data_IF_519226334904
#
_entry.id   IF_519226334904
#
_cell.length_a   1.000
_cell.length_b   1.000
_cell.length_c   1.000
_cell.angle_alpha   90.00
_cell.angle_beta   90.00
_cell.angle_gamma   90.00
#
_symmetry.space_group_name_H-M   'P 1'
#
loop_
_entity.id
_entity.type
_entity.pdbx_description
1 polymer ?
#
# COMPACT_ATOMS: atom_id res chain seq x y z
N UNK A 1 -1.99 8.87 7.96
CA UNK A 1 -0.79 8.16 7.82
C UNK A 1 -0.14 7.10 8.11
N UNK A 2 -0.51 5.67 7.76
CA UNK A 2 0.31 4.44 8.58
C UNK A 2 1.33 3.93 7.39
N UNK A 3 1.83 3.12 8.39
CA UNK A 3 3.25 2.23 7.82
C UNK A 3 3.53 0.87 8.04
N UNK A 4 3.34 0.05 7.54
CA UNK A 4 3.77 -1.36 7.32
C UNK A 4 5.00 -2.00 6.55
N UNK A 5 5.26 -3.06 7.55
CA UNK A 5 6.58 -3.47 6.50
C UNK A 5 5.75 -4.82 5.47
N UNK A 6 6.29 -5.53 4.48
CA UNK A 6 5.70 -6.59 3.96
C UNK A 6 6.33 -7.16 2.73
N UNK A 7 7.25 -8.45 3.21
CA UNK A 7 7.66 -8.99 2.62
C UNK A 7 6.66 -9.97 1.66
N UNK A 8 7.04 -9.64 -0.03
CA UNK A 8 6.67 -10.66 -0.89
C UNK A 8 7.11 -11.99 -0.68
N UNK A 9 6.26 -12.89 -1.22
CA UNK A 9 6.33 -15.03 -0.85
C UNK A 9 7.29 -14.92 -1.28
N UNK A 10 7.62 -14.59 -2.94
CA UNK A 10 8.69 -15.08 -4.40
C UNK A 10 9.75 -13.89 -4.11
N UNK A 11 10.15 -13.29 -3.18
CA UNK A 11 11.24 -12.52 -2.99
C UNK A 11 11.92 -11.92 -1.78
N UNK A 12 13.08 -12.54 -1.80
CA UNK A 12 13.38 -12.24 -0.40
C UNK A 12 13.49 -10.21 0.06
N UNK A 13 12.87 -9.82 -0.30
CA UNK A 13 12.65 -8.00 -0.39
C UNK A 13 11.77 -7.80 0.53
N UNK A 14 11.91 -7.19 1.62
CA UNK A 14 11.25 -6.26 2.41
C UNK A 14 11.02 -5.04 1.98
N UNK A 15 9.74 -4.92 1.56
CA UNK A 15 9.23 -3.55 1.44
C UNK A 15 8.33 -2.65 2.52
N UNK A 16 8.56 -1.63 2.69
CA UNK A 16 7.70 -0.88 3.45
C UNK A 16 6.47 0.18 2.71
N UNK A 17 5.25 -0.63 3.38
CA UNK A 17 4.24 0.35 2.58
C UNK A 17 3.73 1.65 3.31
N UNK A 18 3.39 2.47 2.91
CA UNK A 18 3.02 3.41 3.21
C UNK A 18 1.62 4.35 2.96
N UNK A 19 0.46 3.96 3.84
CA UNK A 19 -0.75 4.46 3.41
C UNK A 19 -1.46 5.70 4.01
N UNK A 20 -1.97 6.62 2.74
CA UNK A 20 -2.90 7.67 3.22
C UNK A 20 -4.21 7.78 2.95
N UNK A 21 -4.76 7.12 4.14
CA UNK A 21 -6.07 7.31 3.96
C UNK A 21 -6.97 8.37 3.57
N UNK A 22 -8.13 8.74 3.03
CA UNK A 22 -8.76 9.92 3.00
C UNK A 22 -10.05 9.55 2.38
N UNK A 23 -11.14 10.14 3.82
CA UNK A 23 -12.73 9.92 3.41
C UNK A 23 -12.74 10.88 2.46
N UNK A 24 -13.77 10.73 1.51
CA UNK A 24 -14.43 10.90 0.33
C UNK A 24 -15.71 11.56 0.57
N UNK A 25 -16.58 10.50 1.84
CA UNK A 25 -17.72 10.76 1.99
C UNK A 25 -18.48 9.55 3.05
N UNK A 26 -19.11 10.07 3.73
CA UNK A 26 -19.65 8.99 4.74
C UNK A 26 -19.78 7.54 4.32
N UNK A 27 -19.48 6.94 4.72
CA UNK A 27 -18.84 5.36 4.18
C UNK A 27 -17.99 5.22 3.17
N UNK A 28 -17.37 6.09 2.62
CA UNK A 28 -16.54 5.72 1.93
C UNK A 28 -14.83 6.47 1.54
N UNK A 29 -13.82 5.51 1.78
CA UNK A 29 -12.30 5.92 1.14
C UNK A 29 -11.86 6.11 0.16
N UNK A 30 -10.71 7.31 -0.10
CA UNK A 30 -9.74 6.52 -1.09
C UNK A 30 -8.48 6.63 -0.14
N UNK A 31 -7.36 5.49 -0.60
CA UNK A 31 -6.28 5.83 0.12
C UNK A 31 -4.93 5.73 -1.00
N UNK A 32 -4.02 6.12 -0.63
CA UNK A 32 -3.11 6.65 -1.13
C UNK A 32 -1.97 5.44 -1.18
N UNK A 33 -1.01 4.98 -1.70
CA UNK A 33 -0.04 3.89 -1.12
C UNK A 33 1.13 4.33 -1.74
N UNK A 34 1.99 4.18 -0.97
CA UNK A 34 3.38 4.61 -1.11
C UNK A 34 4.55 3.15 -1.44
N UNK A 35 5.18 2.70 -2.00
CA UNK A 35 5.97 1.74 -1.54
C UNK A 35 7.19 1.81 -1.57
N UNK A 36 8.19 1.14 -0.52
CA UNK A 36 8.99 1.99 -0.75
C UNK A 36 10.30 0.69 -0.99
N UNK A 37 11.50 0.21 -1.35
CA UNK A 37 12.37 -0.98 -0.78
C UNK A 37 13.48 -0.26 0.61
N UNK A 38 13.55 -1.14 1.32
CA UNK A 38 14.76 -0.93 1.87
C UNK A 38 15.94 -1.52 1.29
N UNK A 39 17.07 -0.49 1.05
CA UNK A 39 18.20 -0.63 0.41
C UNK A 39 19.64 0.23 0.75
N UNK A 40 20.55 -0.32 1.68
CA UNK A 40 21.55 0.81 1.85
C UNK A 40 21.34 1.49 3.00
N UNK A 41 20.49 1.26 3.60
CA UNK A 41 20.30 2.30 4.71
C UNK A 41 19.20 3.44 4.19
N UNK A 42 19.08 3.10 3.07
CA UNK A 42 17.90 4.21 2.40
C UNK A 42 16.63 3.31 1.97
N UNK A 43 15.53 4.08 1.98
CA UNK A 43 14.00 4.24 1.73
C UNK A 43 14.23 4.31 -0.29
N UNK A 44 14.22 3.49 -1.10
CA UNK A 44 14.09 3.73 -2.46
C UNK A 44 12.15 3.74 -2.88
N UNK A 45 11.75 4.73 -3.45
CA UNK A 45 10.47 4.75 -3.87
C UNK A 45 10.21 3.73 -5.14
N UNK A 46 9.86 2.37 -5.08
CA UNK A 46 9.04 1.42 -5.89
C UNK A 46 8.15 2.62 -6.71
N UNK A 47 8.16 2.66 -8.15
CA UNK A 47 7.65 3.66 -8.57
C UNK A 47 6.28 4.66 -8.16
N UNK A 48 5.15 4.99 -8.93
CA UNK A 48 4.06 5.82 -8.36
C UNK A 48 3.68 5.22 -7.06
N UNK A 49 2.68 6.18 -6.85
CA UNK A 49 1.86 6.07 -6.02
C UNK A 49 0.34 4.98 -6.33
N UNK A 50 0.14 3.74 -5.62
CA UNK A 50 -0.62 3.65 -5.78
C UNK A 50 -1.77 3.91 -5.22
N UNK A 51 -3.14 4.70 -6.03
CA UNK A 51 -4.44 5.02 -5.48
C UNK A 51 -5.52 3.96 -5.60
N UNK A 52 -5.86 3.60 -4.46
CA UNK A 52 -6.62 3.08 -4.20
C UNK A 52 -8.22 3.84 -3.78
N UNK A 53 -9.40 3.86 -4.69
CA UNK A 53 -10.20 4.12 -5.02
C UNK A 53 -11.67 4.16 -4.71
N UNK A 54 -12.74 4.19 -4.25
CA UNK A 54 -14.04 3.72 -3.31
C UNK A 54 -13.78 2.62 -2.07
N UNK A 55 -13.15 3.02 -1.50
CA UNK A 55 -13.30 1.72 -0.58
C UNK A 55 -14.44 1.66 0.75
N UNK A 56 -14.88 0.72 0.64
CA UNK A 56 -16.60 1.14 1.62
C UNK A 56 -16.18 0.86 3.04
N UNK A 57 -15.86 1.98 4.03
CA UNK A 57 -15.44 1.61 5.35
C UNK A 57 -16.04 2.66 5.99
N UNK A 58 -16.58 1.63 7.15
CA UNK A 58 -17.18 3.06 8.61
C UNK A 58 -16.53 3.46 9.25
N UNK A 59 -14.80 3.24 9.12
CA UNK A 59 -13.80 3.80 10.04
C UNK A 59 -12.62 4.08 9.08
N UNK A 60 -11.77 4.80 9.52
CA UNK A 60 -10.25 4.89 8.71
C UNK A 60 -9.35 3.23 9.21
N UNK A 61 -9.70 2.91 10.53
CA UNK A 61 -9.19 1.62 10.57
C UNK A 61 -9.62 0.58 9.60
N UNK A 62 -10.68 0.25 9.49
CA UNK A 62 -11.63 -0.66 8.37
C UNK A 62 -10.97 -0.20 6.81
N UNK A 63 -10.63 1.06 6.59
CA UNK A 63 -10.29 1.38 5.05
C UNK A 63 -8.50 1.00 5.26
N UNK A 64 -7.91 0.99 6.12
CA UNK A 64 -6.44 0.51 6.72
C UNK A 64 -6.21 -0.32 6.08
N UNK A 65 -7.41 -1.38 6.76
CA UNK A 65 -7.38 -2.85 6.52
C UNK A 65 -7.43 -3.42 4.99
N UNK A 66 -8.16 -2.80 4.63
CA UNK A 66 -9.03 -3.11 2.96
C UNK A 66 -7.53 -2.72 2.68
N UNK A 67 -7.53 -1.59 2.50
CA UNK A 67 -6.31 -0.90 1.54
C UNK A 67 -4.75 -2.10 2.01
N UNK A 68 -4.40 -2.32 2.89
CA UNK A 68 -3.45 -3.28 3.21
C UNK A 68 -3.48 -4.50 2.28
N UNK A 69 -4.66 -5.13 2.08
CA UNK A 69 -5.19 -6.39 1.91
C UNK A 69 -4.77 -5.92 0.06
N UNK A 70 -5.39 -4.98 -0.36
CA UNK A 70 -5.18 -4.81 -1.58
C UNK A 70 -4.06 -4.04 -2.18
N UNK A 71 -3.20 -3.65 -1.52
CA UNK A 71 -1.57 -3.19 -1.52
C UNK A 71 -1.04 -4.61 -1.77
N UNK A 72 -1.14 -5.47 -1.02
CA UNK A 72 -0.31 -6.86 -0.97
C UNK A 72 -0.61 -7.73 -1.90
N UNK A 73 -1.92 -7.25 -2.71
CA UNK A 73 -2.16 -8.35 -3.41
C UNK A 73 -1.99 -7.63 -4.82
N UNK A 74 -1.57 -6.47 -4.80
CA UNK A 74 -0.95 -6.24 -6.27
C UNK A 74 0.22 -6.34 -6.36
N UNK A 75 0.94 -6.02 -5.05
CA UNK A 75 2.57 -6.31 -4.89
C UNK A 75 2.70 -7.95 -5.22
N UNK A 76 1.79 -8.69 -5.12
CA UNK A 76 2.31 -10.44 -5.44
C UNK A 76 1.93 -10.82 -7.24
N UNK A 77 0.89 -9.55 -7.53
CA UNK A 77 0.21 -9.87 -8.95
C UNK A 77 0.98 -9.23 -9.85
N UNK A 78 2.51 -8.29 -9.18
CA UNK A 78 3.45 -8.10 -10.40
C UNK A 78 3.28 -6.82 -11.61
N UNK A 79 2.62 -5.93 -11.00
CA UNK A 79 2.91 -5.54 -12.15
C UNK A 79 3.84 -3.96 -11.36
N UNK A 80 4.73 -3.80 -10.91
CA UNK A 80 5.80 -2.96 -10.44
C UNK A 80 6.73 -3.55 -10.25
N UNK A 81 7.37 -4.67 -10.33
CA UNK A 81 8.51 -5.58 -10.50
C UNK A 81 8.97 -5.93 -11.75
N UNK A 82 8.18 -5.73 -13.47
CA UNK A 82 8.74 -5.66 -14.43
C UNK A 82 9.99 -4.63 -14.36
N UNK A 83 10.86 -4.84 -14.12
CA UNK A 83 12.25 -4.67 -14.08
C UNK A 83 13.04 -5.49 -14.50
#
# INVERSE_FOLDING_TARGET
MFSFQYSPNRSSRVLEVEIDPHQRAPGMWDANCRIYEASEGRRLLLGPALSLRDIAAQSEEECLDEAEIRVAADIENDRWFKL
#
